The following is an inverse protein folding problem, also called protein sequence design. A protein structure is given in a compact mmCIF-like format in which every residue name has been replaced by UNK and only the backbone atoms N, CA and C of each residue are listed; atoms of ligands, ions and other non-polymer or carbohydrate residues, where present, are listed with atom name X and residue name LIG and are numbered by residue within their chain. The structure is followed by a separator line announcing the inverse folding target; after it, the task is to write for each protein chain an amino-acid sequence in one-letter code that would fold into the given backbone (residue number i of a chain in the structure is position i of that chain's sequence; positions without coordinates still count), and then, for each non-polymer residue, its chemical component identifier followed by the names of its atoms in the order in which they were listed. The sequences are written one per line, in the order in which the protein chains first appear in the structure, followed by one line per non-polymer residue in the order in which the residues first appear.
data_IF_219731671531
#
_entry.id   IF_219731671531
#
_cell.length_a   1.000
_cell.length_b   1.000
_cell.length_c   1.000
_cell.angle_alpha   90.00
_cell.angle_beta   90.00
_cell.angle_gamma   90.00
#
_symmetry.space_group_name_H-M   'P 1'
#
loop_
_entity.id
_entity.type
_entity.pdbx_description
1 polymer ?
#
# COMPACT_ATOMS: atom_id res chain seq x y z
N UNK A 1 4.52 4.64 -39.11
CA UNK A 1 3.66 5.87 -38.84
C UNK A 1 3.95 6.04 -37.09
N UNK A 2 3.61 4.90 -36.56
CA UNK A 2 3.94 4.70 -35.03
C UNK A 2 5.45 4.67 -34.45
N UNK A 3 6.57 4.43 -34.99
CA UNK A 3 7.63 4.68 -34.38
C UNK A 3 8.04 6.05 -34.78
N UNK A 4 7.66 6.95 -35.79
CA UNK A 4 7.53 8.39 -36.05
C UNK A 4 7.57 8.90 -34.47
N UNK A 5 6.07 8.72 -34.12
CA UNK A 5 5.31 8.95 -33.18
C UNK A 5 6.15 8.72 -32.21
N UNK A 6 6.22 8.22 -31.49
CA UNK A 6 7.13 7.78 -30.65
C UNK A 6 8.54 8.43 -30.67
N UNK A 7 9.29 8.40 -31.42
CA UNK A 7 10.53 9.51 -31.31
C UNK A 7 10.33 11.02 -31.27
N UNK A 8 9.04 11.75 -32.14
CA UNK A 8 8.72 12.66 -31.20
C UNK A 8 8.19 12.89 -29.90
N UNK A 9 7.16 11.71 -29.19
CA UNK A 9 6.96 11.68 -27.70
C UNK A 9 8.17 11.81 -27.11
N UNK A 10 9.18 10.97 -27.25
CA UNK A 10 10.38 10.89 -26.39
C UNK A 10 11.12 12.10 -26.65
N UNK A 11 11.37 12.88 -27.77
CA UNK A 11 11.86 14.18 -28.21
C UNK A 11 11.25 15.43 -26.93
N UNK A 12 10.00 15.45 -27.14
CA UNK A 12 9.32 16.28 -26.31
C UNK A 12 9.35 16.37 -25.00
N UNK A 13 9.61 14.88 -24.66
CA UNK A 13 10.19 14.40 -22.55
C UNK A 13 11.40 14.56 -22.51
N UNK A 14 12.30 14.69 -23.72
CA UNK A 14 13.76 15.35 -23.48
C UNK A 14 14.21 16.02 -23.47
N UNK A 15 13.14 17.10 -24.13
CA UNK A 15 13.20 18.38 -24.14
C UNK A 15 12.97 18.96 -22.67
N UNK A 16 12.58 18.75 -22.04
CA UNK A 16 11.55 18.77 -20.78
C UNK A 16 12.84 18.70 -19.62
N UNK A 17 13.44 17.76 -19.78
CA UNK A 17 14.50 17.19 -18.92
C UNK A 17 15.71 17.66 -18.61
N UNK A 18 15.63 18.45 -20.22
CA UNK A 18 17.10 18.92 -20.39
C UNK A 18 16.93 21.05 -19.98
N UNK A 19 15.54 21.41 -19.64
CA UNK A 19 15.34 22.63 -19.75
C UNK A 19 14.61 23.00 -18.30
N UNK A 20 13.92 21.71 -17.64
CA UNK A 20 13.76 22.30 -16.59
C UNK A 20 14.21 22.79 -15.27
N UNK A 21 14.47 23.84 -14.56
CA UNK A 21 15.28 24.35 -13.41
C UNK A 21 14.97 23.19 -12.52
N UNK A 22 15.69 22.12 -12.00
CA UNK A 22 15.86 21.25 -11.03
C UNK A 22 15.95 22.03 -9.71
N UNK A 23 16.95 23.12 -9.30
CA UNK A 23 17.19 24.22 -8.37
C UNK A 23 15.56 24.81 -7.66
N UNK A 24 14.78 25.26 -8.73
CA UNK A 24 13.54 25.97 -8.62
C UNK A 24 12.48 24.79 -7.95
N UNK A 25 12.19 23.82 -9.07
CA UNK A 25 11.78 22.94 -8.46
C UNK A 25 11.59 22.25 -7.26
N UNK A 26 12.88 21.98 -6.74
CA UNK A 26 13.44 21.55 -5.08
C UNK A 26 12.65 22.86 -4.19
N UNK A 27 13.37 23.74 -4.46
CA UNK A 27 13.03 24.90 -3.67
C UNK A 27 11.55 25.58 -3.46
N UNK A 28 10.50 24.78 -4.42
CA UNK A 28 8.97 25.12 -4.51
C UNK A 28 8.33 23.88 -3.75
N UNK A 29 9.42 22.58 -4.18
CA UNK A 29 8.73 21.04 -3.52
C UNK A 29 8.60 21.15 -2.09
N UNK A 30 9.79 21.81 -1.59
CA UNK A 30 9.96 22.35 -0.15
C UNK A 30 9.26 23.20 1.13
N UNK A 31 8.60 24.51 0.14
CA UNK A 31 7.67 25.09 0.58
C UNK A 31 6.39 24.24 0.40
N UNK A 32 6.16 23.82 -0.79
CA UNK A 32 4.86 23.15 -0.31
C UNK A 32 5.16 21.72 0.56
N UNK A 33 5.57 21.23 0.74
CA UNK A 33 5.96 20.29 1.69
C UNK A 33 5.51 20.41 3.47
N UNK A 34 6.04 22.24 3.68
CA UNK A 34 6.12 23.25 4.67
C UNK A 34 4.28 22.79 5.00
N UNK A 35 2.96 23.11 4.04
CA UNK A 35 1.41 22.82 4.40
C UNK A 35 1.56 22.12 5.69
N UNK A 36 0.47 23.00 6.22
CA UNK A 36 0.25 22.41 7.49
C UNK A 36 -1.39 21.57 7.19
N UNK A 37 -1.91 22.00 6.32
CA UNK A 37 -3.31 22.15 6.04
C UNK A 37 -3.57 21.03 4.70
N UNK A 38 -4.34 21.18 3.83
CA UNK A 38 -4.97 20.39 2.83
C UNK A 38 -4.13 20.94 1.69
N UNK A 39 -3.53 20.01 0.54
CA UNK A 39 -3.40 20.19 -0.47
C UNK A 39 -4.28 20.09 -1.82
N UNK A 40 -4.81 21.17 -2.26
CA UNK A 40 -6.01 21.33 -3.15
C UNK A 40 -5.06 21.32 -4.43
N UNK A 41 -5.61 20.48 -5.51
CA UNK A 41 -4.96 20.84 -6.95
C UNK A 41 -6.31 20.86 -7.54
N UNK A 42 -5.98 21.89 -8.63
CA UNK A 42 -7.11 22.30 -9.32
C UNK A 42 -6.85 22.25 -11.25
N UNK A 43 -7.83 22.51 -11.93
CA UNK A 43 -7.62 22.72 -13.45
C UNK A 43 -8.59 22.47 -14.15
N UNK A 44 -8.91 22.79 -15.65
CA UNK A 44 -9.95 22.97 -16.44
C UNK A 44 -9.59 21.68 -17.33
N UNK A 45 -10.47 21.23 -17.31
CA UNK A 45 -10.54 20.12 -19.35
C UNK A 45 -9.70 19.19 -18.62
N UNK A 46 -8.49 18.74 -19.81
CA UNK A 46 -7.57 17.93 -19.27
C UNK A 46 -6.53 17.96 -18.44
N UNK A 47 -6.12 19.17 -18.17
CA UNK A 47 -5.22 19.65 -16.66
C UNK A 47 -6.06 19.01 -15.78
N UNK A 48 -7.56 19.34 -15.70
CA UNK A 48 -8.42 18.72 -14.82
C UNK A 48 -8.41 17.20 -14.39
N UNK A 49 -8.24 16.35 -15.17
CA UNK A 49 -8.01 15.08 -15.26
C UNK A 49 -6.72 14.70 -14.75
N UNK A 50 -5.81 15.65 -15.28
CA UNK A 50 -4.17 15.60 -14.35
C UNK A 50 -4.24 15.87 -13.21
N UNK A 51 -4.75 17.17 -12.90
CA UNK A 51 -5.66 17.31 -11.04
C UNK A 51 -5.91 16.77 -10.56
N UNK A 52 -6.83 15.83 -10.75
CA UNK A 52 -7.49 14.53 -10.29
C UNK A 52 -6.59 13.81 -9.93
N UNK A 53 -5.95 13.07 -11.09
CA UNK A 53 -4.93 11.74 -10.68
C UNK A 53 -3.75 12.06 -9.51
N UNK A 54 -3.29 13.89 -9.44
CA UNK A 54 -2.36 14.05 -8.82
C UNK A 54 -2.93 14.06 -7.39
N UNK A 55 -4.03 14.78 -7.09
CA UNK A 55 -4.44 14.36 -5.42
C UNK A 55 -4.50 13.33 -4.87
N UNK A 56 -5.40 12.36 -6.30
CA UNK A 56 -5.44 10.80 -5.58
C UNK A 56 -4.34 10.07 -5.42
N UNK A 57 -3.14 10.55 -6.08
CA UNK A 57 -1.94 9.78 -5.62
C UNK A 57 -1.08 9.91 -4.27
N UNK A 58 -1.26 11.69 -4.15
CA UNK A 58 -1.14 12.26 -2.66
C UNK A 58 -1.86 11.41 -1.84
N UNK A 59 -2.77 11.35 -1.98
CA UNK A 59 -4.10 11.15 -1.01
C UNK A 59 -3.36 9.73 -0.35
N UNK A 60 -3.00 8.74 -1.25
CA UNK A 60 -2.96 7.31 -1.28
C UNK A 60 -1.25 7.24 -0.91
N UNK A 61 -0.65 8.00 -0.91
CA UNK A 61 0.64 8.31 -0.33
C UNK A 61 0.83 9.31 1.13
N UNK A 62 -0.48 9.54 1.53
CA UNK A 62 -0.26 9.72 2.85
C UNK A 62 0.15 11.04 2.81
N UNK A 63 -0.58 12.32 1.96
CA UNK A 63 -0.74 13.49 1.76
C UNK A 63 -1.97 14.03 1.83
N UNK A 64 -2.65 14.30 2.66
CA UNK A 64 -3.93 15.10 2.26
C UNK A 64 -3.94 15.81 1.25
N UNK A 65 -4.85 15.34 0.36
CA UNK A 65 -4.81 16.39 -0.81
C UNK A 65 -6.32 15.94 -1.45
N UNK A 66 -6.86 17.22 -2.40
CA UNK A 66 -8.22 16.90 -2.85
C UNK A 66 -7.94 17.95 -4.11
N UNK A 67 -9.15 17.25 -4.85
CA UNK A 67 -9.20 17.83 -6.03
C UNK A 67 -10.10 19.07 -6.21
N UNK A 68 -9.57 20.14 -6.25
CA UNK A 68 -11.41 21.43 -6.25
C UNK A 68 -11.63 21.75 -7.72
N UNK A 69 -12.54 21.20 -8.25
CA UNK A 69 -13.17 21.86 -9.46
C UNK A 69 -13.32 23.09 -9.58
N UNK A 70 -12.79 23.37 -10.44
CA UNK A 70 -12.78 25.42 -10.47
C UNK A 70 -14.32 25.64 -10.31
N UNK A 71 -14.92 25.63 -11.23
CA UNK A 71 -16.59 25.54 -11.22
C UNK A 71 -17.33 25.62 -10.12
N UNK A 72 -17.06 24.39 -9.36
CA UNK A 72 -17.60 24.39 -8.14
C UNK A 72 -17.08 25.04 -6.57
N UNK A 73 -16.08 25.59 -6.87
CA UNK A 73 -15.36 26.51 -6.49
C UNK A 73 -15.93 27.73 -6.60
N UNK A 74 -15.86 28.24 -7.20
CA UNK A 74 -16.52 29.24 -7.41
C UNK A 74 -17.77 29.60 -6.94
N UNK A 75 -18.61 28.42 -6.73
CA UNK A 75 -20.33 28.15 -5.93
C UNK A 75 -20.24 27.82 -4.66
N UNK A 76 -19.30 27.93 -4.34
CA UNK A 76 -19.03 27.49 -2.91
C UNK A 76 -18.40 26.25 -2.10
N UNK A 77 -17.88 25.93 -3.09
CA UNK A 77 -16.72 24.95 -2.23
C UNK A 77 -15.20 25.68 -1.90
N UNK A 78 -14.84 26.75 -2.12
CA UNK A 78 -13.75 27.25 -1.91
C UNK A 78 -13.68 27.66 -0.50
N UNK A 79 -15.57 27.70 0.24
CA UNK A 79 -15.47 27.62 1.93
C UNK A 79 -13.99 26.40 2.23
N UNK A 80 -14.15 25.20 1.82
CA UNK A 80 -13.30 24.50 2.11
C UNK A 80 -11.76 25.35 2.43
N UNK A 81 -11.39 26.03 1.81
CA UNK A 81 -9.85 26.56 2.16
C UNK A 81 -9.49 27.08 2.74
N UNK A 82 -8.59 27.01 3.58
CA UNK A 82 -8.08 28.17 4.94
C UNK A 82 -6.32 28.30 4.12
N UNK A 83 -6.21 29.32 5.10
CA UNK A 83 -4.40 29.88 5.25
C UNK A 83 -3.59 28.87 5.71
N UNK A 84 -4.44 27.75 6.25
CA UNK A 84 -3.05 26.48 6.58
C UNK A 84 -2.93 25.52 5.14
N UNK A 85 -3.97 26.02 4.29
CA UNK A 85 -3.92 24.94 2.69
C UNK A 85 -3.17 25.65 2.00
N UNK A 86 -2.67 24.84 0.92
CA UNK A 86 -1.89 25.14 -0.49
C UNK A 86 -2.94 24.54 -1.59
N UNK A 87 -2.98 25.59 -2.52
CA UNK A 87 -3.78 25.07 -3.44
C UNK A 87 -2.73 25.26 -5.09
N UNK A 88 -2.72 24.29 -5.74
CA UNK A 88 -1.66 23.95 -6.84
C UNK A 88 -2.71 24.19 -8.18
N UNK A 89 -2.49 24.74 -9.03
CA UNK A 89 -3.15 25.72 -9.92
C UNK A 89 -2.33 24.74 -11.19
N UNK A 90 -3.11 24.13 -11.94
CA UNK A 90 -2.34 23.20 -13.22
C UNK A 90 -3.23 24.08 -14.92
N UNK A 91 -2.17 24.76 -15.55
CA UNK A 91 -3.10 25.68 -16.83
C UNK A 91 -1.65 25.39 -17.74
N UNK A 92 -1.61 24.67 -18.38
CA UNK A 92 -0.78 25.14 -20.03
C UNK A 92 -0.40 26.69 -20.20
N UNK A 93 -1.06 27.11 -20.94
CA UNK A 93 -1.41 28.74 -20.76
C UNK A 93 -0.88 29.43 -20.06
N UNK A 94 -1.13 28.65 -18.65
CA UNK A 94 -1.70 30.26 -17.41
C UNK A 94 -2.72 31.37 -17.79
N UNK A 95 -3.83 31.26 -18.84
CA UNK A 95 -4.44 32.31 -19.54
C UNK A 95 -6.10 31.78 -19.16
N UNK A 96 -6.13 30.43 -18.76
CA UNK A 96 -7.34 30.07 -18.17
C UNK A 96 -7.98 30.63 -17.17
N UNK A 97 -9.23 31.49 -17.93
CA UNK A 97 -10.17 32.20 -17.46
C UNK A 97 -10.60 31.93 -15.41
N UNK A 98 -11.60 30.43 -15.75
CA UNK A 98 -11.87 30.63 -14.53
C UNK A 98 -11.06 29.92 -13.54
N UNK A 99 -9.61 29.84 -14.10
CA UNK A 99 -8.64 29.34 -12.95
C UNK A 99 -7.97 31.29 -12.22
N UNK A 100 -7.56 32.46 -13.06
CA UNK A 100 -7.79 33.50 -13.30
C UNK A 100 -8.87 33.87 -12.15
N UNK A 101 -9.91 33.57 -12.79
CA UNK A 101 -11.28 34.61 -11.51
C UNK A 101 -11.11 33.28 -10.30
N UNK A 102 -10.64 32.71 -10.10
CA UNK A 102 -10.66 32.04 -8.39
C UNK A 102 -9.35 32.22 -7.98
N UNK A 103 -8.71 32.99 -8.50
CA UNK A 103 -6.92 33.30 -7.84
C UNK A 103 -7.25 34.20 -6.78
N UNK A 104 -8.17 35.30 -6.96
CA UNK A 104 -8.29 36.46 -6.28
C UNK A 104 -8.81 36.07 -4.72
N UNK A 105 -9.60 35.07 -4.92
CA UNK A 105 -10.69 34.55 -3.65
C UNK A 105 -9.90 33.56 -3.03
N UNK A 106 -8.93 32.61 -3.52
CA UNK A 106 -8.13 31.65 -2.97
C UNK A 106 -7.00 32.39 -1.82
N UNK A 107 -6.29 33.85 -2.59
CA UNK A 107 -5.71 34.67 -1.76
C UNK A 107 -6.41 35.60 -1.18
N UNK A 108 -7.56 35.68 -0.73
CA UNK A 108 -8.01 36.41 -0.11
C UNK A 108 -8.25 35.07 1.44
N UNK A 109 -8.39 33.83 1.07
CA UNK A 109 -8.55 33.25 1.93
C UNK A 109 -7.26 32.95 2.59
N UNK A 110 -5.50 33.55 2.34
CA UNK A 110 -4.59 33.40 2.73
C UNK A 110 -3.96 31.76 2.65
N UNK A 111 -4.53 31.26 1.43
CA UNK A 111 -3.92 30.10 1.05
C UNK A 111 -2.67 30.08 0.12
N UNK A 112 -1.68 28.82 0.24
CA UNK A 112 -0.69 29.32 0.14
C UNK A 112 -1.09 29.25 -2.03
N UNK A 113 -0.67 29.75 -2.85
CA UNK A 113 -0.82 29.50 -4.46
C UNK A 113 -0.02 29.00 -5.35
N UNK A 114 -0.14 27.75 -5.67
CA UNK A 114 1.20 27.39 -6.85
C UNK A 114 0.99 26.72 -8.14
N UNK A 115 1.23 27.68 -9.03
CA UNK A 115 1.00 27.80 -10.76
C UNK A 115 1.57 27.00 -11.37
N UNK A 116 1.41 25.97 -11.88
CA UNK A 116 2.28 25.29 -12.50
C UNK A 116 1.48 25.33 -14.29
N UNK A 117 2.53 26.04 -15.08
CA UNK A 117 2.32 26.18 -16.27
C UNK A 117 3.38 25.76 -17.23
N UNK A 118 3.56 26.24 -18.79
CA UNK A 118 4.32 26.06 -19.41
C UNK A 118 4.63 27.68 -20.60
N UNK A 119 4.37 28.85 -19.73
CA UNK A 119 4.75 30.06 -19.99
C UNK A 119 4.83 30.46 -18.54
N UNK A 120 6.40 31.35 -18.32
CA UNK A 120 6.57 31.82 -17.27
C UNK A 120 6.17 33.08 -17.10
N UNK A 121 5.78 33.91 -17.82
CA UNK A 121 5.41 35.18 -17.94
C UNK A 121 3.66 35.11 -18.43
N UNK A 122 3.23 33.89 -17.86
CA UNK A 122 1.63 33.94 -17.86
C UNK A 122 0.90 34.74 -16.69
N UNK A 123 -0.71 35.43 -16.56
CA UNK A 123 -0.77 35.82 -15.69
C UNK A 123 -1.22 34.92 -14.77
N UNK A 124 -1.54 33.80 -14.78
CA UNK A 124 -0.98 32.76 -13.72
C UNK A 124 0.05 32.38 -12.73
N UNK A 125 1.16 32.68 -13.94
CA UNK A 125 1.92 32.23 -13.11
C UNK A 125 2.93 33.29 -12.19
N UNK A 126 2.52 34.98 -12.47
CA UNK A 126 2.90 36.22 -12.04
C UNK A 126 1.53 36.32 -11.00
N UNK A 127 0.63 36.09 -11.04
CA UNK A 127 -0.25 35.63 -9.63
C UNK A 127 -0.54 34.71 -9.01
N UNK A 128 -0.09 33.78 -8.83
CA UNK A 128 0.29 32.99 -7.84
C UNK A 128 2.10 33.10 -7.05
N UNK A 129 1.23 33.08 -5.28
CA UNK A 129 2.90 33.17 -4.37
C UNK A 129 4.11 32.55 -4.93
N UNK A 130 3.76 31.19 -5.80
CA UNK A 130 5.29 30.54 -6.23
C UNK A 130 4.69 29.62 -7.65
N UNK A 131 5.31 29.67 -8.59
CA UNK A 131 5.39 29.22 -10.20
C UNK A 131 6.58 28.03 -10.45
N UNK A 132 5.98 26.84 -10.93
CA UNK A 132 6.55 26.01 -11.44
C UNK A 132 6.82 25.84 -13.04
N UNK A 133 7.73 26.18 -13.09
CA UNK A 133 7.59 26.48 -15.26
C UNK A 133 8.08 24.92 -15.48
N UNK A 134 7.20 24.46 -16.84
CA UNK A 134 7.36 23.21 -17.23
C UNK A 134 7.57 23.30 -18.44
N UNK A 135 8.51 23.61 -19.33
CA UNK A 135 9.04 23.56 -20.60
C UNK A 135 8.44 22.55 -21.72
N UNK A 136 7.50 23.15 -22.13
CA UNK A 136 7.04 22.65 -23.30
C UNK A 136 7.35 23.50 -24.70
N UNK A 137 7.92 22.51 -25.52
CA UNK A 137 8.08 23.26 -26.56
C UNK A 137 6.76 23.19 -27.53
N UNK A 138 6.27 22.12 -28.05
CA UNK A 138 4.93 21.56 -28.85
C UNK A 138 4.21 20.64 -28.05
N UNK A 139 2.97 20.38 -28.30
CA UNK A 139 2.03 19.41 -28.10
C UNK A 139 2.51 18.13 -29.43
N UNK A 140 2.22 16.71 -29.08
CA UNK A 140 2.25 15.79 -30.05
C UNK A 140 1.42 15.88 -31.10
N UNK A 141 0.63 16.17 -31.02
CA UNK A 141 -1.05 17.07 -32.23
C UNK A 141 -0.45 17.72 -32.92
N UNK A 142 -0.56 17.27 -34.11
CA UNK A 142 -0.64 17.86 -35.62
C UNK A 142 -0.60 19.43 -35.53
N UNK A 143 -1.60 19.47 -34.65
CA UNK A 143 -2.42 21.50 -34.75
C UNK A 143 -1.36 22.12 -33.64
N UNK A 144 -0.54 21.44 -32.57
CA UNK A 144 -0.11 22.06 -31.41
C UNK A 144 -1.61 22.53 -30.66
N UNK A 145 -2.57 21.51 -30.54
CA UNK A 145 -3.89 22.47 -29.95
C UNK A 145 -4.19 21.30 -28.79
N UNK A 146 -4.14 19.99 -29.38
CA UNK A 146 -4.50 18.61 -28.20
C UNK A 146 -3.92 18.37 -27.00
N UNK A 147 -4.01 18.81 -25.74
CA UNK A 147 -2.86 18.58 -24.70
C UNK A 147 -2.70 17.09 -24.34
N UNK A 148 -1.51 17.24 -25.00
CA UNK A 148 -0.72 15.70 -25.04
C UNK A 148 0.34 15.91 -24.14
N UNK A 149 1.56 16.62 -24.23
CA UNK A 149 2.62 16.88 -24.16
C UNK A 149 2.65 17.65 -22.68
N UNK A 150 2.23 18.81 -23.23
CA UNK A 150 1.61 19.28 -21.65
C UNK A 150 0.83 18.48 -20.27
N UNK A 151 0.03 17.89 -20.84
CA UNK A 151 -0.48 17.46 -19.79
C UNK A 151 0.29 15.95 -19.03
N UNK A 152 1.36 15.42 -20.27
CA UNK A 152 2.13 14.42 -19.53
C UNK A 152 3.49 14.99 -18.91
N UNK A 153 3.71 16.16 -19.41
CA UNK A 153 5.38 17.24 -17.89
C UNK A 153 4.17 17.41 -16.74
N UNK A 154 2.73 17.94 -16.68
CA UNK A 154 2.18 18.33 -16.07
C UNK A 154 2.07 17.01 -14.44
N UNK A 155 1.61 15.69 -15.25
CA UNK A 155 1.46 14.22 -14.68
C UNK A 155 2.83 14.15 -13.69
N UNK A 156 4.38 14.07 -14.72
CA UNK A 156 5.83 13.61 -14.44
C UNK A 156 6.02 14.63 -13.19
N UNK A 157 5.73 15.80 -13.06
CA UNK A 157 6.26 17.21 -12.20
C UNK A 157 4.94 16.72 -10.53
N UNK A 158 3.78 16.30 -11.30
CA UNK A 158 2.59 16.06 -9.95
C UNK A 158 2.97 14.22 -9.02
N UNK A 159 3.97 14.06 -10.06
CA UNK A 159 4.37 12.73 -9.35
C UNK A 159 5.52 12.44 -8.85
N UNK A 160 6.67 13.07 -9.16
CA UNK A 160 7.63 13.49 -8.31
C UNK A 160 7.55 14.41 -7.19
N UNK A 161 6.17 15.38 -6.92
CA UNK A 161 6.29 16.08 -6.02
C UNK A 161 5.80 15.43 -4.81
N UNK A 162 4.51 14.11 -5.76
CA UNK A 162 4.09 12.94 -4.95
C UNK A 162 4.44 11.85 -3.95
N UNK A 163 6.36 11.60 -4.86
CA UNK A 163 7.30 11.49 -3.96
C UNK A 163 8.12 11.77 -3.42
N UNK A 164 8.70 13.08 -3.73
CA UNK A 164 8.97 14.03 -2.67
C UNK A 164 8.56 14.14 -1.56
N UNK A 165 7.07 14.26 -1.08
CA UNK A 165 6.48 14.57 -0.03
C UNK A 165 6.13 13.07 0.88
N UNK A 166 6.08 12.14 0.14
CA UNK A 166 6.35 10.61 0.98
C UNK A 166 7.79 10.19 1.42
N UNK A 167 8.51 10.96 1.01
CA UNK A 167 10.15 11.22 1.65
C UNK A 167 10.41 12.28 2.38
N UNK A 168 9.96 13.27 2.50
CA UNK A 168 9.74 14.06 3.50
C UNK A 168 9.19 13.98 4.70
N UNK A 169 7.77 12.98 4.36
CA UNK A 169 7.31 12.39 5.46
C UNK A 169 7.54 11.09 6.09
N UNK A 170 8.94 10.76 5.74
CA UNK A 170 8.86 9.13 5.96
C UNK A 170 7.58 7.98 5.79
N UNK A 171 7.18 8.37 4.64
CA UNK A 171 5.88 7.84 4.49
C UNK A 171 6.47 6.06 4.71
N UNK A 172 5.72 5.28 5.55
CA UNK A 172 6.15 3.94 5.26
C UNK A 172 5.18 2.96 4.52
N UNK A 173 5.94 1.50 4.68
CA UNK A 173 5.06 1.11 3.67
C UNK A 173 3.41 0.43 4.63
N UNK A 174 3.77 0.35 5.82
CA UNK A 174 2.86 0.08 6.61
C UNK A 174 1.55 0.89 6.65
N UNK A 175 1.94 2.33 6.56
CA UNK A 175 0.57 3.66 6.29
C UNK A 175 0.40 3.39 4.88
N UNK A 176 1.46 3.15 3.96
CA UNK A 176 0.73 2.68 2.65
C UNK A 176 -0.11 1.52 2.63
N UNK A 177 -0.18 0.28 3.25
CA UNK A 177 -0.95 -0.72 3.30
C UNK A 177 -2.38 -0.32 3.84
N UNK A 178 -2.29 0.77 4.84
CA UNK A 178 -3.30 1.31 5.57
C UNK A 178 -4.52 1.73 4.68
N UNK A 179 -3.37 2.74 3.61
CA UNK A 179 -4.24 3.73 2.80
C UNK A 179 -5.16 2.88 1.72
N UNK A 180 -4.45 1.40 1.63
CA UNK A 180 -5.24 0.51 0.42
C UNK A 180 -5.78 -0.78 0.91
N UNK A 181 -6.65 -0.82 1.72
CA UNK A 181 -6.92 -1.90 2.53
C UNK A 181 -7.18 -3.10 1.86
N UNK A 182 -8.26 -2.83 0.49
CA UNK A 182 -8.65 -4.25 -0.33
C UNK A 182 -7.30 -4.61 -1.19
N UNK A 183 -6.48 -3.75 -1.34
CA UNK A 183 -5.27 -4.49 -2.09
C UNK A 183 -4.29 -5.72 -1.62
N UNK A 184 -3.52 -6.76 -2.44
CA UNK A 184 -2.89 -7.14 -1.48
C UNK A 184 -1.71 -6.90 -0.96
N UNK A 185 -1.00 -5.71 -0.66
CA UNK A 185 -0.37 -5.00 0.18
C UNK A 185 -0.94 -4.45 1.19
N UNK A 186 -2.17 -4.47 1.04
CA UNK A 186 -3.20 -3.74 2.49
C UNK A 186 -3.73 -5.05 3.46
N UNK A 187 -3.93 -5.94 2.74
CA UNK A 187 -4.00 -7.25 3.88
C UNK A 187 -2.93 -8.12 4.23
N UNK A 188 -1.81 -7.90 3.86
CA UNK A 188 -0.90 -8.23 4.53
C UNK A 188 -0.28 -7.41 5.82
N UNK A 189 -0.54 -6.37 5.82
CA UNK A 189 -0.50 -5.60 7.13
C UNK A 189 -1.88 -5.56 8.07
N UNK A 190 -2.78 -6.05 7.48
CA UNK A 190 -4.12 -6.10 8.48
C UNK A 190 -4.43 -7.72 8.80
N UNK A 191 -4.31 -8.38 8.25
CA UNK A 191 -4.70 -10.08 8.38
C UNK A 191 -3.81 -10.19 9.47
N UNK A 192 -4.82 -10.55 10.67
CA UNK A 192 -4.05 -11.17 11.67
C UNK A 192 -4.45 -12.71 11.69
N UNK A 193 -3.37 -13.65 12.07
CA UNK A 193 -3.56 -14.71 12.63
C UNK A 193 -5.14 -15.39 13.18
N UNK A 194 -5.74 -14.53 13.70
CA UNK A 194 -6.71 -14.93 14.78
C UNK A 194 -7.95 -14.97 13.56
N UNK A 195 -7.81 -14.24 12.63
CA UNK A 195 -8.79 -14.03 11.12
C UNK A 195 -8.94 -14.91 10.18
N UNK A 196 -7.55 -16.44 10.12
CA UNK A 196 -7.56 -17.39 9.66
C UNK A 196 -7.56 -18.33 10.46
N UNK A 197 -6.75 -18.52 11.89
CA UNK A 197 -7.03 -19.70 12.37
C UNK A 197 -8.01 -20.81 12.60
N UNK A 198 -7.91 -21.81 12.54
CA UNK A 198 -9.03 -23.16 12.54
C UNK A 198 -8.91 -23.50 14.07
N UNK A 199 -10.33 -24.08 14.56
CA UNK A 199 -10.05 -25.25 15.93
C UNK A 199 -9.03 -26.02 15.83
N UNK A 200 -8.29 -25.77 17.07
CA UNK A 200 -7.17 -27.14 16.90
C UNK A 200 -7.73 -28.23 17.47
N UNK A 201 -7.20 -29.19 16.67
CA UNK A 201 -7.43 -31.06 16.85
C UNK A 201 -6.85 -31.36 17.84
N UNK A 202 -7.10 -30.91 19.15
CA UNK A 202 -6.63 -31.01 20.89
C UNK A 202 -6.56 -32.49 20.95
N UNK A 203 -5.15 -33.24 21.56
CA UNK A 203 -5.28 -34.36 22.43
C UNK A 203 -4.02 -33.94 23.90
N UNK A 204 -4.28 -35.33 24.41
CA UNK A 204 -3.55 -35.36 25.79
C UNK A 204 -2.62 -36.31 25.45
N UNK A 205 -1.29 -35.74 26.38
CA UNK A 205 -0.33 -36.72 26.43
C UNK A 205 -0.42 -37.92 26.92
N UNK A 206 -1.53 -38.48 27.64
CA UNK A 206 -1.55 -39.80 27.76
C UNK A 206 -2.03 -40.35 26.62
N UNK A 207 -3.15 -40.28 25.75
CA UNK A 207 -3.25 -41.09 25.12
C UNK A 207 -2.80 -41.55 23.97
N UNK A 208 -3.05 -42.86 23.29
CA UNK A 208 -2.50 -43.77 22.84
C UNK A 208 -2.88 -43.00 21.35
N UNK A 209 -2.08 -43.68 20.24
CA UNK A 209 -2.03 -43.43 19.23
C UNK A 209 -2.96 -44.30 18.27
N UNK A 210 -3.83 -45.41 18.53
CA UNK A 210 -5.02 -45.69 18.14
C UNK A 210 -6.40 -45.24 18.48
N UNK A 211 -5.63 -44.55 19.82
CA UNK A 211 -7.43 -43.43 20.01
C UNK A 211 -7.43 -42.18 19.48
N UNK A 212 -6.22 -41.70 19.05
CA UNK A 212 -6.21 -40.33 18.13
C UNK A 212 -7.04 -40.72 16.76
N UNK A 213 -6.27 -41.32 16.23
CA UNK A 213 -6.06 -42.45 14.90
C UNK A 213 -7.28 -41.34 13.78
N UNK A 214 -9.01 -41.77 14.23
CA UNK A 214 -10.55 -41.49 14.17
C UNK A 214 -10.09 -40.12 13.69
N UNK A 215 -9.79 -39.04 14.51
CA UNK A 215 -10.29 -38.06 14.64
C UNK A 215 -8.56 -36.98 14.46
N UNK A 216 -7.46 -37.65 14.26
CA UNK A 216 -6.48 -37.49 13.02
C UNK A 216 -6.75 -37.27 11.15
N UNK A 217 -7.25 -38.24 11.13
CA UNK A 217 -8.39 -38.66 9.45
C UNK A 217 -9.29 -37.47 9.65
N UNK A 218 -10.12 -37.41 10.82
CA UNK A 218 -11.24 -36.71 10.26
C UNK A 218 -11.18 -35.17 9.98
N UNK A 219 -10.22 -34.63 10.85
CA UNK A 219 -9.57 -33.06 11.20
C UNK A 219 -8.77 -33.13 9.83
N UNK A 220 -8.68 -33.81 9.08
CA UNK A 220 -7.61 -33.61 8.01
C UNK A 220 -6.61 -32.12 7.62
N UNK A 221 -6.26 -32.18 8.74
CA UNK A 221 -5.42 -30.93 9.65
C UNK A 221 -3.67 -31.54 9.63
N UNK A 222 -3.63 -32.56 8.96
CA UNK A 222 -2.38 -33.71 9.26
C UNK A 222 -0.97 -33.44 10.37
N UNK A 223 -2.02 -33.20 11.30
CA UNK A 223 -1.50 -32.69 12.53
C UNK A 223 -2.13 -33.21 14.14
N UNK A 224 -1.93 -33.42 14.89
CA UNK A 224 -3.03 -33.26 16.19
C UNK A 224 -1.64 -32.01 17.17
N UNK A 225 -2.58 -31.30 18.21
CA UNK A 225 -1.87 -30.84 18.72
C UNK A 225 -2.11 -31.34 20.38
N UNK A 226 -0.87 -31.67 20.97
CA UNK A 226 -0.79 -32.45 22.42
C UNK A 226 -0.87 -31.27 23.33
N UNK A 227 -1.91 -31.62 24.38
CA UNK A 227 -1.89 -30.46 25.57
C UNK A 227 -2.14 -31.21 26.74
N UNK A 228 -2.13 -30.51 27.60
CA UNK A 228 -2.26 -30.95 28.94
C UNK A 228 -3.58 -30.31 29.71
N UNK A 229 -4.00 -31.11 30.52
CA UNK A 229 -5.41 -30.55 31.41
C UNK A 229 -5.90 -29.01 31.30
N UNK A 230 -5.00 -28.29 31.65
CA UNK A 230 -5.22 -26.72 31.39
C UNK A 230 -4.66 -26.38 29.74
N UNK A 231 -5.03 -26.96 29.09
CA UNK A 231 -4.56 -26.15 27.93
C UNK A 231 -3.75 -26.20 27.32
N UNK A 232 -2.35 -25.89 27.94
CA UNK A 232 -0.99 -25.34 27.81
C UNK A 232 -0.37 -27.01 26.89
N UNK A 233 0.07 -25.82 25.45
CA UNK A 233 0.66 -26.75 24.71
C UNK A 233 1.69 -27.57 25.64
N UNK A 234 1.88 -29.18 24.70
CA UNK A 234 3.46 -29.89 25.19
C UNK A 234 3.66 -30.14 24.09
N UNK A 235 3.27 -30.30 22.85
CA UNK A 235 3.76 -30.72 21.87
C UNK A 235 3.19 -30.69 20.32
N UNK A 236 3.35 -31.39 19.33
CA UNK A 236 2.83 -31.51 18.37
C UNK A 236 2.79 -32.90 17.48
N UNK A 237 1.80 -33.61 16.98
CA UNK A 237 1.98 -35.10 16.41
C UNK A 237 1.90 -34.73 14.71
N UNK A 238 2.38 -34.62 14.22
CA UNK A 238 2.34 -34.78 12.72
C UNK A 238 1.99 -35.98 11.63
N UNK A 239 1.71 -35.89 11.08
CA UNK A 239 1.98 -36.74 9.48
C UNK A 239 3.37 -37.67 9.55
N UNK A 240 4.14 -36.49 9.79
CA UNK A 240 5.76 -37.30 9.53
C UNK A 240 5.90 -37.35 10.68
N UNK A 241 5.72 -37.38 11.70
CA UNK A 241 5.84 -38.28 13.32
C UNK A 241 5.40 -39.40 12.92
N UNK A 242 3.67 -39.56 12.70
CA UNK A 242 3.31 -40.87 12.57
C UNK A 242 4.26 -41.77 11.59
N UNK A 243 4.38 -41.42 10.40
CA UNK A 243 5.41 -42.28 9.16
C UNK A 243 6.50 -42.47 10.34
N UNK A 244 7.47 -41.92 10.44
CA UNK A 244 8.70 -42.02 11.29
C UNK A 244 8.56 -43.23 12.40
N UNK A 245 7.50 -42.74 13.17
CA UNK A 245 7.02 -43.82 14.08
C UNK A 245 6.74 -45.26 13.34
N UNK A 246 5.72 -45.71 12.60
CA UNK A 246 5.56 -46.94 12.24
C UNK A 246 6.87 -47.42 11.52
N UNK A 247 7.58 -46.25 10.53
CA UNK A 247 8.92 -47.12 9.96
C UNK A 247 9.78 -47.61 10.92
N UNK A 248 9.74 -46.92 11.76
CA UNK A 248 10.80 -47.20 13.36
C UNK A 248 10.55 -48.48 14.24
N UNK A 249 9.22 -48.61 14.30
CA UNK A 249 8.49 -49.46 15.43
C UNK A 249 7.56 -50.76 14.76
N UNK A 250 6.82 -50.43 13.67
CA UNK A 250 6.00 -51.19 12.90
C UNK A 250 4.47 -50.95 13.74
N UNK A 251 3.56 -51.64 13.78
CA UNK A 251 2.02 -51.92 14.02
C UNK A 251 2.91 -51.74 15.55
N UNK A 252 3.38 -51.64 16.54
CA UNK A 252 3.30 -51.89 17.98
C UNK A 252 3.43 -50.32 18.70
N UNK A 253 3.81 -49.38 17.90
CA UNK A 253 3.76 -47.70 18.12
C UNK A 253 2.09 -47.41 18.08
N UNK A 254 1.09 -48.32 17.83
CA UNK A 254 -0.32 -47.55 18.48
C UNK A 254 -0.70 -48.18 19.62
N UNK A 255 -0.15 -48.51 20.13
CA UNK A 255 0.09 -48.62 22.16
C UNK A 255 0.69 -47.74 22.35
N UNK A 256 1.74 -47.10 22.28
CA UNK A 256 2.24 -46.53 22.41
C UNK A 256 1.83 -44.69 22.67
N UNK A 257 2.10 -43.68 23.72
CA UNK A 257 1.12 -42.47 24.50
C UNK A 257 2.26 -41.77 23.22
N UNK A 258 1.45 -40.61 23.29
CA UNK A 258 1.67 -39.40 22.27
C UNK A 258 2.53 -38.68 22.60
N UNK A 259 2.91 -38.30 24.52
CA UNK A 259 3.56 -37.67 24.37
C UNK A 259 5.56 -38.21 24.08
N UNK A 260 5.46 -39.39 23.86
CA UNK A 260 6.37 -40.31 23.50
C UNK A 260 7.06 -40.19 22.09
N UNK A 261 6.09 -40.08 21.01
CA UNK A 261 5.42 -40.20 19.97
C UNK A 261 6.08 -38.36 19.33
N UNK A 262 5.68 -37.49 20.06
CA UNK A 262 5.45 -36.11 19.62
C UNK A 262 6.88 -35.29 19.44
N UNK A 263 6.48 -34.32 18.76
CA UNK A 263 7.79 -33.34 18.29
C UNK A 263 7.60 -32.41 20.04
N UNK A 264 8.07 -32.38 20.77
CA UNK A 264 7.84 -31.53 21.77
C UNK A 264 8.45 -29.74 21.79
N UNK A 265 9.00 -29.40 20.93
CA UNK A 265 9.46 -28.04 20.77
C UNK A 265 9.08 -27.41 19.77
N UNK A 266 7.56 -27.63 19.23
CA UNK A 266 6.81 -27.05 18.12
C UNK A 266 6.98 -25.38 18.28
N UNK A 267 6.84 -25.16 17.23
CA UNK A 267 7.23 -23.58 16.19
C UNK A 267 5.40 -23.44 16.94
N UNK A 268 5.42 -21.97 17.46
CA UNK A 268 4.02 -21.84 17.68
C UNK A 268 4.06 -20.35 16.83
N UNK A 269 2.83 -19.32 17.12
CA UNK A 269 2.26 -18.05 16.68
C UNK A 269 1.30 -17.70 17.69
N UNK A 270 1.43 -16.51 17.73
CA UNK A 270 -0.26 -15.68 18.39
C UNK A 270 -0.91 -15.38 17.67
N UNK A 271 -2.50 -15.24 18.30
CA UNK A 271 -3.41 -14.59 17.43
C UNK A 271 -3.49 -13.25 16.85
N UNK A 272 -2.61 -12.36 17.43
CA UNK A 272 -2.40 -11.11 17.50
C UNK A 272 -1.60 -11.10 16.28
N UNK A 273 -0.55 -11.96 15.73
CA UNK A 273 0.13 -11.93 15.11
C UNK A 273 -0.09 -11.57 13.56
N UNK A 274 0.60 -10.40 12.84
CA UNK A 274 0.18 -11.13 10.90
C UNK A 274 0.58 -12.29 10.50
N UNK A 275 -0.59 -12.47 9.73
CA UNK A 275 -0.90 -14.02 9.20
C UNK A 275 0.77 -14.04 8.01
N UNK A 276 0.42 -12.99 7.72
CA UNK A 276 2.29 -12.53 6.57
C UNK A 276 3.85 -12.75 7.73
N UNK A 277 3.74 -12.67 9.15
CA UNK A 277 4.85 -13.24 9.28
C UNK A 277 4.85 -14.59 10.10
N UNK A 278 3.79 -14.85 10.68
CA UNK A 278 3.41 -16.25 10.95
C UNK A 278 3.70 -17.14 9.49
N UNK A 279 3.56 -16.81 8.40
CA UNK A 279 3.79 -17.78 7.10
C UNK A 279 5.29 -17.44 6.56
N UNK A 280 6.55 -16.33 7.15
CA UNK A 280 7.79 -16.20 7.23
C UNK A 280 8.54 -17.09 8.50
N UNK A 281 7.69 -17.30 9.24
CA UNK A 281 7.88 -18.11 10.62
C UNK A 281 7.67 -19.48 10.04
N UNK A 282 7.07 -19.95 9.35
CA UNK A 282 6.43 -21.30 8.56
C UNK A 282 7.72 -22.25 7.87
N UNK A 283 8.41 -21.10 6.73
CA UNK A 283 9.28 -20.84 6.10
C UNK A 283 10.55 -20.93 6.50
N UNK A 284 10.76 -20.32 7.83
CA UNK A 284 12.13 -19.79 8.09
C UNK A 284 13.03 -20.79 7.99
N UNK A 285 12.75 -21.98 7.97
CA UNK A 285 13.40 -24.22 8.13
C UNK A 285 13.88 -23.73 6.75
N UNK A 286 14.71 -23.23 5.60
CA UNK A 286 14.24 -23.47 4.04
C UNK A 286 14.36 -25.57 3.98
N UNK A 287 15.01 -26.21 4.80
CA UNK A 287 15.03 -27.48 5.16
C UNK A 287 14.50 -28.10 5.57
N UNK A 288 13.36 -27.56 6.58
CA UNK A 288 11.98 -28.37 6.68
C UNK A 288 11.22 -27.35 7.29
N UNK A 289 10.63 -26.69 6.12
CA UNK A 289 9.10 -25.62 6.14
C UNK A 289 8.56 -26.38 6.88
N UNK A 290 7.47 -25.73 7.93
CA UNK A 290 6.27 -26.46 8.27
C UNK A 290 5.21 -26.31 8.11
N UNK A 291 3.92 -26.40 7.56
CA UNK A 291 2.97 -26.41 7.02
C UNK A 291 1.73 -25.72 7.61
N UNK A 292 1.83 -25.92 9.49
CA UNK A 292 0.60 -25.87 10.44
C UNK A 292 1.86 -25.21 11.74
N UNK A 293 0.79 -24.49 12.21
CA UNK A 293 1.33 -23.54 13.19
C UNK A 293 0.07 -23.60 14.64
N UNK A 294 0.68 -23.97 15.77
CA UNK A 294 -0.39 -24.09 16.98
C UNK A 294 -0.12 -22.65 17.29
N UNK A 295 -1.61 -21.56 17.28
CA UNK A 295 -2.01 -20.63 17.89
C UNK A 295 -1.82 -20.61 19.61
N UNK A 296 -1.06 -19.68 20.34
CA UNK A 296 -1.15 -19.87 21.68
C UNK A 296 -1.16 -18.72 22.22
N UNK A 297 -1.98 -18.23 22.88
CA UNK A 297 -2.03 -17.41 23.68
C UNK A 297 -1.79 -17.19 25.42
N UNK A 298 -1.70 -16.61 25.88
CA UNK A 298 -1.69 -16.74 27.47
C UNK A 298 -1.13 -18.19 27.98
N UNK A 299 -0.28 -19.23 27.52
CA UNK A 299 0.20 -20.22 26.95
C UNK A 299 -0.94 -21.61 26.59
N UNK A 300 -2.03 -21.10 26.74
CA UNK A 300 -3.09 -22.36 26.26
C UNK A 300 -3.07 -22.02 24.92
N UNK A 301 -3.55 -23.19 24.23
CA UNK A 301 -3.56 -23.64 22.30
C UNK A 301 -5.19 -22.99 22.30
N UNK A 302 -5.51 -21.86 21.21
CA UNK A 302 -6.48 -21.39 21.26
C UNK A 302 -6.96 -21.22 19.69
N UNK A 303 -6.21 -21.79 18.47
CA UNK A 303 -5.92 -22.67 17.82
C UNK A 303 -4.79 -23.15 16.62
N UNK A 304 -5.13 -23.27 15.47
CA UNK A 304 -4.04 -24.21 14.26
C UNK A 304 -4.57 -23.53 12.95
N UNK A 305 -3.42 -22.81 12.71
CA UNK A 305 -2.63 -21.75 11.46
C UNK A 305 -2.21 -22.83 10.46
N UNK A 306 -2.64 -22.69 9.37
CA UNK A 306 -2.34 -23.34 8.27
C UNK A 306 -1.54 -23.24 6.86
N UNK A 307 -0.55 -22.82 6.45
CA UNK A 307 -0.31 -22.47 5.20
C UNK A 307 -0.98 -22.14 3.86
N UNK A 308 -2.06 -23.27 4.13
CA UNK A 308 -3.15 -22.85 3.21
C UNK A 308 -4.09 -21.78 3.35
N UNK A 309 -4.77 -21.88 4.44
CA UNK A 309 -4.99 -20.94 4.89
C UNK A 309 -4.74 -19.48 4.55
N UNK A 310 -3.53 -19.27 4.59
CA UNK A 310 -2.77 -18.17 4.57
C UNK A 310 -2.50 -17.67 3.12
N UNK A 311 -2.16 -18.74 2.24
CA UNK A 311 -1.90 -19.00 0.73
C UNK A 311 -3.77 -18.66 0.22
N UNK A 312 -4.94 -18.94 0.59
CA UNK A 312 -5.81 -18.88 -0.05
C UNK A 312 -6.17 -17.57 0.56
N UNK A 313 -6.34 -16.87 1.37
CA UNK A 313 -6.42 -15.33 1.54
C UNK A 313 -5.60 -14.57 1.33
N UNK A 314 -5.06 -15.02 0.34
CA UNK A 314 -4.59 -13.75 -0.85
C UNK A 314 -2.76 -13.23 -0.90
N UNK A 315 -2.26 -14.10 0.45
CA UNK A 315 -1.49 -13.31 1.49
C UNK A 315 0.37 -13.79 0.84
N UNK A 316 0.07 -14.59 -0.57
CA UNK A 316 1.35 -15.65 -0.79
C UNK A 316 2.31 -14.14 -1.62
#
# INVERSE_FOLDING_TARGET
MIAKLLQQQKAHIDYFYQQVDEESLEETFAVIAQCKGVLFVTGVGKSGFVAQKIAATMMSTGSKAFFLPPLDALHGDLGMVTEEDAVLILSKSGQTEELLQLLPFIRNKGAMTVGFTSKERSRLALGCDHHIYLPCEQELCPFDLAPTTSTELQLVVGDLLSVYLMEQKQFSLDEYAKNHPGGSIGRRATVRVADLMQEPPLCELDQRLEEILAEFTKRRCGCMVVVNKKRELQGIFTDGDLRRALQQRGESVLQERLGDLMTKTARTTSAKTLAVDAMKKMESDQKHPIMVLPVVDDKEVVGLLKMHDIIQSGLS
#
